data_IF_010174106077
#
_entry.id   IF_010174106077
#
_cell.length_a   1.000
_cell.length_b   1.000
_cell.length_c   1.000
_cell.angle_alpha   90.00
_cell.angle_beta   90.00
_cell.angle_gamma   90.00
#
_symmetry.space_group_name_H-M   'P 1'
#
loop_
_entity.id
_entity.type
_entity.pdbx_description
1 polymer ?
#
# COMPACT_ATOMS: atom_id res chain seq x y z
N UNK A 1 26.84 1.39 -7.36
CA UNK A 1 25.86 1.49 -7.36
C UNK A 1 25.21 2.27 -6.17
N UNK A 2 24.02 2.95 -6.75
CA UNK A 2 23.75 3.64 -5.98
C UNK A 2 23.01 3.46 -4.38
N UNK A 3 22.62 3.63 -3.75
CA UNK A 3 21.87 2.81 -2.43
C UNK A 3 20.44 2.41 -3.16
N UNK A 4 19.79 3.77 -3.74
CA UNK A 4 18.73 3.15 -4.72
C UNK A 4 18.56 2.06 -5.40
N UNK A 5 19.89 1.47 -5.61
CA UNK A 5 19.81 0.95 -7.22
C UNK A 5 19.27 -0.59 -6.47
N UNK A 6 19.72 -0.54 -5.35
CA UNK A 6 19.49 -2.19 -4.41
C UNK A 6 18.24 -1.95 -3.54
N UNK A 7 17.38 -0.92 -3.56
CA UNK A 7 16.20 -1.27 -3.07
C UNK A 7 14.98 -1.38 -3.84
N UNK A 8 14.24 -2.27 -3.30
CA UNK A 8 13.14 -3.34 -4.38
C UNK A 8 12.13 -2.64 -3.42
N UNK A 9 10.74 -2.71 -4.95
CA UNK A 9 9.63 -2.14 -4.26
C UNK A 9 8.67 -3.57 -4.90
N UNK A 10 7.90 -3.67 -3.79
CA UNK A 10 6.54 -4.79 -3.96
C UNK A 10 5.12 -3.30 -3.96
N UNK A 11 4.09 -3.51 -4.91
CA UNK A 11 2.72 -2.75 -4.80
C UNK A 11 1.73 -3.38 -4.53
N UNK A 12 0.91 -3.27 -3.80
CA UNK A 12 -0.62 -3.94 -3.90
C UNK A 12 -1.41 -2.91 -3.75
N UNK A 13 -2.28 -2.53 -5.00
CA UNK A 13 -3.19 -1.52 -5.23
C UNK A 13 -4.74 -2.13 -5.32
N UNK A 14 -5.49 -1.87 -3.91
CA UNK A 14 -6.76 -2.59 -4.06
C UNK A 14 -7.93 -1.20 -4.30
N UNK A 15 -9.10 -1.93 -5.47
CA UNK A 15 -9.95 -1.74 -5.89
C UNK A 15 -11.42 -2.18 -6.16
N UNK A 16 -12.35 -1.31 -6.70
CA UNK A 16 -13.04 -2.55 -6.76
C UNK A 16 -13.67 -2.53 -8.12
N UNK A 17 -14.65 -3.50 -8.57
CA UNK A 17 -15.29 -4.03 -9.72
C UNK A 17 -16.69 -4.26 -9.70
N UNK A 18 -17.02 -3.17 -10.84
CA UNK A 18 -18.86 -2.97 -10.82
C UNK A 18 -19.35 -4.94 -10.87
N UNK A 19 -20.69 -5.24 -10.62
CA UNK A 19 -21.50 -6.38 -10.44
C UNK A 19 -22.48 -5.13 -10.74
N UNK A 20 -23.38 -6.26 -12.39
CA UNK A 20 -24.58 -5.85 -12.87
C UNK A 20 -25.42 -6.87 -12.54
N UNK A 21 -26.94 -6.61 -11.91
CA UNK A 21 -27.77 -7.50 -11.53
C UNK A 21 -28.59 -7.22 -12.86
N UNK A 22 -29.10 -8.36 -13.36
CA UNK A 22 -29.93 -8.25 -15.00
C UNK A 22 -31.15 -8.03 -14.88
N UNK A 23 -31.56 -6.94 -13.71
CA UNK A 23 -32.81 -6.26 -13.44
C UNK A 23 -32.61 -5.07 -13.29
N UNK A 24 -31.16 -4.33 -12.99
CA UNK A 24 -30.97 -3.10 -12.84
C UNK A 24 -30.34 -2.24 -14.18
N UNK A 25 -31.20 -1.31 -14.36
CA UNK A 25 -30.95 -0.31 -14.88
C UNK A 25 -29.17 0.51 -15.34
N UNK A 26 -28.17 -0.38 -16.44
CA UNK A 26 -27.10 -0.07 -16.99
C UNK A 26 -27.04 1.82 -16.90
N UNK A 27 -26.38 2.35 -16.68
CA UNK A 27 -25.58 3.68 -16.72
C UNK A 27 -25.78 3.83 -18.52
N UNK A 28 -26.63 5.01 -18.78
CA UNK A 28 -26.59 5.07 -20.09
C UNK A 28 -25.36 5.60 -20.26
N UNK A 29 -25.03 4.93 -21.90
CA UNK A 29 -23.66 5.37 -22.48
C UNK A 29 -22.10 4.53 -21.88
N UNK A 30 -22.41 4.14 -20.70
CA UNK A 30 -21.10 2.93 -20.20
C UNK A 30 -21.28 1.64 -20.93
N UNK A 31 -19.62 1.66 -21.73
CA UNK A 31 -19.33 0.91 -22.62
C UNK A 31 -17.91 -0.31 -21.91
N UNK A 32 -17.45 0.02 -20.80
CA UNK A 32 -16.99 -1.00 -20.45
C UNK A 32 -17.73 -2.28 -19.74
N UNK A 33 -16.64 -3.39 -19.68
CA UNK A 33 -16.94 -4.36 -18.72
C UNK A 33 -17.64 -3.98 -17.40
N UNK A 34 -19.03 -5.16 -16.92
CA UNK A 34 -19.09 -5.30 -15.54
C UNK A 34 -19.40 -6.69 -15.39
N UNK A 35 -19.12 -7.10 -14.73
CA UNK A 35 -19.95 -8.57 -14.45
C UNK A 35 -20.93 -9.25 -13.98
N UNK A 36 -21.18 -9.64 -14.91
CA UNK A 36 -23.16 -10.04 -15.17
C UNK A 36 -23.41 -10.74 -13.54
N UNK A 37 -24.11 -10.49 -13.02
CA UNK A 37 -24.22 -10.72 -11.45
C UNK A 37 -25.90 -11.10 -11.36
N UNK A 38 -26.22 -12.36 -10.83
CA UNK A 38 -28.25 -12.17 -10.48
C UNK A 38 -28.43 -12.43 -8.99
N UNK A 39 -29.84 -12.01 -8.62
CA UNK A 39 -30.10 -12.23 -7.37
C UNK A 39 -29.51 -12.86 -6.10
N UNK A 40 -29.26 -14.06 -7.14
CA UNK A 40 -28.81 -15.16 -5.80
C UNK A 40 -27.06 -14.72 -5.83
N UNK A 41 -26.74 -14.50 -6.65
CA UNK A 41 -25.02 -14.20 -6.50
C UNK A 41 -24.96 -13.36 -6.43
N UNK A 42 -25.99 -12.20 -5.81
CA UNK A 42 -25.49 -11.10 -5.00
C UNK A 42 -25.96 -11.18 -3.57
N UNK A 43 -27.11 -11.95 -3.31
CA UNK A 43 -27.53 -12.27 -1.65
C UNK A 43 -26.22 -13.77 -1.36
N UNK A 44 -25.97 -14.41 -1.95
CA UNK A 44 -24.86 -14.95 -2.12
C UNK A 44 -23.35 -14.40 -1.32
N UNK A 45 -23.16 -13.41 -1.92
CA UNK A 45 -22.26 -11.65 -1.08
C UNK A 45 -22.48 -11.18 -0.07
N UNK A 46 -23.80 -11.58 0.32
CA UNK A 46 -24.28 -10.81 1.33
C UNK A 46 -24.28 -12.05 2.58
N UNK A 47 -24.02 -13.06 2.45
CA UNK A 47 -24.25 -14.34 3.09
C UNK A 47 -22.69 -14.45 3.16
N UNK A 48 -21.73 -13.99 2.50
CA UNK A 48 -19.97 -14.04 2.53
C UNK A 48 -19.85 -15.45 1.65
N UNK A 49 -20.56 -15.93 0.19
CA UNK A 49 -19.86 -16.79 -0.45
C UNK A 49 -19.76 -15.96 -1.77
N UNK A 50 -18.64 -15.55 -2.04
CA UNK A 50 -18.05 -15.07 -3.25
C UNK A 50 -17.41 -16.26 -4.41
N UNK A 51 -18.20 -17.85 -4.42
CA UNK A 51 -17.50 -18.57 -4.85
C UNK A 51 -18.01 -18.23 -6.15
N UNK A 52 -18.99 -17.75 -6.80
CA UNK A 52 -19.82 -17.73 -8.01
C UNK A 52 -18.99 -16.19 -9.01
N UNK A 53 -18.93 -15.24 -8.19
CA UNK A 53 -18.06 -13.92 -9.13
C UNK A 53 -16.59 -13.74 -8.55
N UNK A 54 -15.82 -14.52 -7.87
CA UNK A 54 -14.12 -14.53 -7.80
C UNK A 54 -13.75 -14.55 -9.07
N UNK A 55 -14.61 -15.73 -9.21
CA UNK A 55 -13.37 -16.14 -10.63
C UNK A 55 -13.77 -15.55 -11.83
N UNK A 56 -14.92 -15.39 -12.46
CA UNK A 56 -15.49 -14.54 -13.15
C UNK A 56 -14.81 -13.36 -13.47
N UNK A 57 -14.34 -12.13 -12.17
CA UNK A 57 -13.60 -10.99 -11.96
C UNK A 57 -12.56 -11.28 -12.52
N UNK A 58 -11.66 -11.55 -11.22
CA UNK A 58 -10.30 -12.03 -11.36
C UNK A 58 -9.98 -12.72 -12.58
N UNK A 59 -10.27 -13.47 -13.54
CA UNK A 59 -10.19 -13.82 -14.63
C UNK A 59 -9.89 -12.81 -16.09
N UNK A 60 -11.32 -12.02 -15.62
CA UNK A 60 -11.77 -10.36 -16.34
C UNK A 60 -10.47 -9.64 -16.37
N UNK A 61 -9.81 -9.10 -15.37
CA UNK A 61 -9.03 -8.42 -14.41
C UNK A 61 -7.71 -8.47 -15.37
N UNK A 62 -7.52 -10.11 -15.37
CA UNK A 62 -6.50 -10.39 -15.73
C UNK A 62 -6.23 -10.75 -17.65
N UNK A 63 -7.33 -11.21 -18.13
CA UNK A 63 -7.51 -10.98 -19.38
C UNK A 63 -7.27 -9.58 -19.90
N UNK A 64 -8.03 -8.27 -19.26
CA UNK A 64 -7.89 -6.99 -19.36
C UNK A 64 -6.11 -6.47 -19.32
N UNK A 65 -5.47 -6.74 -18.34
CA UNK A 65 -4.08 -6.46 -18.31
C UNK A 65 -3.50 -7.72 -19.46
N UNK A 66 -3.73 -8.54 -19.62
CA UNK A 66 -2.89 -9.26 -20.67
C UNK A 66 -3.67 -8.71 -22.11
N UNK A 67 -4.26 -8.01 -22.13
CA UNK A 67 -4.46 -7.33 -23.32
C UNK A 67 -3.55 -6.08 -24.02
N UNK A 68 -2.92 -5.52 -23.05
CA UNK A 68 -1.82 -4.56 -23.02
C UNK A 68 -0.65 -5.14 -23.01
N UNK A 69 -0.27 -6.04 -23.22
CA UNK A 69 0.82 -6.97 -23.25
C UNK A 69 1.88 -6.94 -21.98
N UNK A 70 0.94 -7.16 -20.98
CA UNK A 70 1.85 -7.57 -19.75
C UNK A 70 1.37 -8.91 -19.08
N UNK A 71 2.75 -9.25 -18.46
CA UNK A 71 2.21 -11.11 -17.62
C UNK A 71 1.43 -10.28 -16.41
N UNK A 72 0.71 -11.60 -16.84
CA UNK A 72 -0.29 -10.94 -15.48
C UNK A 72 -0.70 -12.92 -14.55
N UNK A 73 -1.19 -13.00 -13.52
CA UNK A 73 -1.36 -14.21 -13.01
C UNK A 73 -2.53 -13.68 -11.97
N UNK A 74 -2.75 -15.61 -11.14
CA UNK A 74 -4.24 -15.49 -10.34
C UNK A 74 -4.12 -16.82 -9.55
N UNK A 75 -4.35 -17.15 -8.97
CA UNK A 75 -4.71 -18.43 -7.97
C UNK A 75 -5.55 -19.21 -8.80
N UNK A 76 -5.67 -20.81 -9.23
CA UNK A 76 -6.43 -21.60 -9.73
C UNK A 76 -8.17 -21.60 -8.64
N UNK A 77 -8.78 -21.15 -9.29
CA UNK A 77 -10.10 -21.39 -7.98
C UNK A 77 -10.67 -22.61 -8.52
N UNK A 78 -11.28 -23.75 -7.95
CA UNK A 78 -12.35 -24.63 -7.79
C UNK A 78 -13.44 -24.50 -7.05
N UNK A 79 -14.63 -25.11 -7.84
CA UNK A 79 -14.99 -26.02 -8.64
C UNK A 79 -15.28 -25.59 -10.05
N UNK A 80 -14.41 -25.68 -10.95
CA UNK A 80 -15.27 -25.23 -12.32
C UNK A 80 -16.60 -25.75 -12.38
N UNK A 81 -17.58 -25.90 -12.26
CA UNK A 81 -18.57 -26.54 -12.77
C UNK A 81 -18.06 -27.03 -14.68
N UNK A 82 -18.01 -27.68 -15.17
CA UNK A 82 -17.60 -28.58 -16.48
C UNK A 82 -15.89 -28.51 -16.64
N UNK A 83 -15.15 -29.56 -16.81
CA UNK A 83 -13.50 -29.53 -17.14
C UNK A 83 -13.08 -27.95 -17.41
N UNK A 84 -12.07 -27.86 -16.84
CA UNK A 84 -11.12 -26.40 -17.21
C UNK A 84 -11.28 -26.40 -18.78
N UNK A 85 -12.63 -25.19 -19.45
CA UNK A 85 -12.64 -24.32 -20.30
C UNK A 85 -11.10 -24.02 -20.38
N UNK A 86 -10.10 -24.51 -20.79
CA UNK A 86 -8.36 -24.24 -21.07
C UNK A 86 -9.13 -22.56 -21.81
N UNK A 87 -9.31 -21.42 -20.86
CA UNK A 87 -8.88 -19.93 -21.47
C UNK A 87 -7.99 -20.17 -21.90
N UNK A 88 -8.35 -19.52 -23.20
CA UNK A 88 -7.43 -19.44 -24.52
C UNK A 88 -6.56 -18.30 -24.08
N UNK A 89 -5.07 -18.78 -24.51
CA UNK A 89 -3.82 -18.04 -24.08
C UNK A 89 -3.26 -17.72 -22.78
N UNK A 90 -3.54 -19.12 -21.81
CA UNK A 90 -3.30 -18.79 -20.41
C UNK A 90 -2.39 -20.40 -20.83
N UNK A 91 -1.61 -20.24 -19.30
CA UNK A 91 -0.91 -21.93 -18.87
C UNK A 91 -1.38 -21.74 -17.55
N UNK A 92 -1.42 -23.06 -16.59
CA UNK A 92 -1.66 -23.26 -15.34
C UNK A 92 -0.19 -23.99 -14.87
N UNK A 93 0.41 -23.33 -14.17
CA UNK A 93 2.25 -23.29 -13.06
C UNK A 93 1.75 -23.87 -11.75
N UNK A 94 2.40 -24.78 -11.50
CA UNK A 94 2.55 -24.94 -9.51
C UNK A 94 3.39 -24.39 -9.21
N UNK A 95 3.17 -23.36 -7.94
CA UNK A 95 3.70 -22.50 -6.87
C UNK A 95 5.24 -23.50 -6.68
N UNK A 96 6.39 -22.82 -6.78
CA UNK A 96 7.40 -23.46 -6.35
C UNK A 96 7.46 -23.49 -4.65
N UNK A 97 7.06 -22.44 -4.05
CA UNK A 97 7.10 -22.13 -2.52
C UNK A 97 6.05 -22.94 -1.93
N UNK A 98 4.88 -23.20 -2.23
CA UNK A 98 3.27 -23.37 -1.72
C UNK A 98 2.58 -24.79 -2.68
N UNK A 99 1.58 -25.38 -1.77
CA UNK A 99 0.70 -26.11 -2.15
C UNK A 99 -0.26 -25.39 -3.28
N UNK A 100 -0.27 -24.84 -4.54
CA UNK A 100 -0.68 -23.72 -5.10
C UNK A 100 -0.60 -24.28 -6.76
N UNK A 101 -2.01 -23.94 -7.52
CA UNK A 101 -1.44 -23.67 -8.95
C UNK A 101 -2.00 -21.77 -9.20
N UNK A 102 -0.78 -21.21 -9.99
CA UNK A 102 -1.69 -20.25 -10.91
C UNK A 102 -1.85 -20.19 -12.11
N UNK A 103 -3.11 -19.27 -12.49
CA UNK A 103 -3.26 -18.85 -14.05
C UNK A 103 -2.58 -17.96 -14.40
N UNK A 104 -1.65 -18.24 -15.48
CA UNK A 104 -0.97 -16.83 -16.17
C UNK A 104 -0.92 -17.19 -17.38
N UNK A 105 -1.51 -15.32 -17.50
CA UNK A 105 -1.34 -14.72 -19.21
C UNK A 105 -0.09 -14.67 -19.81
N UNK A 106 0.21 -14.20 -20.77
CA UNK A 106 1.39 -13.99 -21.76
C UNK A 106 2.55 -14.58 -20.99
N UNK A 107 3.01 -15.40 -20.52
CA UNK A 107 4.06 -16.25 -19.68
C UNK A 107 4.76 -16.01 -20.58
N UNK A 108 5.64 -15.94 -21.53
CA UNK A 108 6.62 -15.04 -22.52
C UNK A 108 7.13 -14.23 -22.34
N UNK A 109 6.08 -12.96 -22.02
CA UNK A 109 6.95 -11.82 -21.42
C UNK A 109 7.08 -11.71 -20.06
N UNK A 110 6.98 -12.83 -19.18
CA UNK A 110 7.57 -12.81 -17.93
C UNK A 110 8.89 -12.77 -17.80
N UNK A 111 9.86 -11.80 -17.15
CA UNK A 111 11.03 -12.29 -16.90
C UNK A 111 11.31 -13.67 -16.01
N UNK A 112 12.31 -14.89 -16.23
CA UNK A 112 12.77 -15.73 -15.38
C UNK A 112 11.61 -16.75 -14.82
N UNK A 113 10.63 -17.09 -15.62
CA UNK A 113 10.04 -18.35 -15.81
C UNK A 113 10.39 -19.45 -16.07
N UNK A 114 11.09 -20.01 -16.19
CA UNK A 114 12.35 -21.20 -16.66
C UNK A 114 12.55 -22.05 -15.66
N UNK A 115 12.51 -21.39 -14.34
CA UNK A 115 13.11 -21.89 -13.16
C UNK A 115 11.96 -21.86 -11.83
N UNK A 116 11.87 -21.59 -11.03
CA UNK A 116 11.21 -20.92 -9.97
C UNK A 116 9.86 -20.39 -10.18
N UNK A 117 8.30 -21.28 -10.03
CA UNK A 117 7.55 -20.27 -10.23
C UNK A 117 6.73 -19.84 -8.94
N UNK A 118 6.90 -18.24 -9.04
CA UNK A 118 6.34 -17.63 -7.66
C UNK A 118 5.54 -16.42 -7.98
N UNK A 119 4.15 -15.97 -6.78
CA UNK A 119 3.23 -15.26 -7.68
C UNK A 119 3.86 -13.82 -7.87
N UNK A 120 4.74 -13.57 -7.35
CA UNK A 120 6.04 -12.58 -7.30
C UNK A 120 6.62 -11.83 -8.83
N UNK A 121 6.45 -12.92 -9.58
CA UNK A 121 7.42 -13.19 -10.96
C UNK A 121 6.67 -12.28 -12.21
N UNK A 122 5.29 -12.23 -11.67
CA UNK A 122 3.96 -11.73 -12.64
C UNK A 122 3.37 -10.33 -11.95
N UNK A 123 2.64 -9.60 -12.38
CA UNK A 123 1.87 -8.98 -11.99
C UNK A 123 0.49 -9.81 -11.47
N UNK A 124 -0.22 -9.92 -10.23
CA UNK A 124 -0.58 -10.95 -9.41
C UNK A 124 -2.40 -10.70 -9.28
N UNK A 125 -3.46 -11.01 -9.62
CA UNK A 125 -4.55 -10.74 -9.23
C UNK A 125 -5.09 -11.03 -8.04
N UNK A 126 -5.86 -10.61 -7.12
CA UNK A 126 -6.40 -11.36 -5.87
C UNK A 126 -7.86 -10.68 -5.39
N UNK A 127 -8.97 -11.59 -5.28
CA UNK A 127 -9.98 -11.16 -4.76
C UNK A 127 -9.74 -10.24 -3.54
N UNK A 128 -10.07 -9.19 -3.37
CA UNK A 128 -10.58 -8.51 -1.94
C UNK A 128 -11.47 -8.53 -1.47
N UNK A 129 -11.68 -9.68 -0.40
CA UNK A 129 -13.07 -10.19 0.79
C UNK A 129 -13.30 -8.79 1.65
N UNK A 130 -12.85 -7.74 2.18
CA UNK A 130 -13.24 -7.24 2.87
C UNK A 130 -13.73 -6.12 2.87
N UNK A 131 -13.19 -5.55 1.72
CA UNK A 131 -13.97 -4.58 0.78
C UNK A 131 -14.96 -4.39 0.29
N UNK A 132 -15.17 -5.78 -1.07
CA UNK A 132 -16.86 -6.66 -0.77
C UNK A 132 -17.29 -6.38 0.24
N UNK A 133 -17.31 -7.28 1.83
CA UNK A 133 -18.02 -7.16 2.54
C UNK A 133 -18.78 -6.07 3.35
N UNK A 134 -17.60 -5.21 3.12
CA UNK A 134 -17.59 -3.57 3.58
C UNK A 134 -18.99 -3.20 2.76
N UNK A 135 -18.54 -2.97 1.20
CA UNK A 135 -19.65 -2.50 0.33
C UNK A 135 -21.10 -3.22 0.42
N UNK A 136 -20.82 -4.31 0.44
CA UNK A 136 -22.70 -5.06 0.51
C UNK A 136 -23.05 -4.63 2.20
N UNK A 137 -22.56 -4.78 3.52
CA UNK A 137 -22.98 -4.60 4.91
C UNK A 137 -23.35 -3.25 4.66
N UNK A 138 -22.68 -2.13 4.19
CA UNK A 138 -22.10 -0.72 4.82
C UNK A 138 -23.23 0.46 3.30
N UNK A 139 -24.65 0.47 3.37
CA UNK A 139 -24.76 1.50 2.39
C UNK A 139 -24.46 2.26 1.83
N UNK A 140 -23.43 3.22 2.41
CA UNK A 140 -22.48 4.51 2.49
C UNK A 140 -21.37 4.46 1.92
N UNK A 141 -20.62 2.98 1.68
CA UNK A 141 -19.52 2.77 0.85
C UNK A 141 -19.47 2.38 -0.42
N UNK A 142 -20.52 2.60 -1.12
CA UNK A 142 -19.92 2.22 -2.19
C UNK A 142 -20.41 3.20 -3.32
N UNK A 143 -19.12 3.19 -4.31
CA UNK A 143 -18.44 4.17 -5.43
C UNK A 143 -20.01 4.95 -6.17
N UNK A 144 -21.32 3.67 -6.40
CA UNK A 144 -22.06 4.15 -6.79
C UNK A 144 -23.31 3.31 -6.77
N UNK A 145 -24.61 3.84 -6.47
CA UNK A 145 -25.83 2.73 -6.18
C UNK A 145 -26.58 2.10 -7.64
N UNK A 146 -25.43 2.43 -8.47
CA UNK A 146 -26.29 1.64 -9.88
C UNK A 146 -25.37 0.19 -10.32
N UNK A 147 -24.63 -0.25 -9.20
CA UNK A 147 -23.68 -1.58 -9.78
C UNK A 147 -22.99 -1.85 -8.21
N UNK A 148 -23.39 -3.32 -7.83
CA UNK A 148 -22.50 -3.39 -7.12
C UNK A 148 -21.20 -3.64 -7.01
N UNK A 149 -20.65 -3.74 -6.16
CA UNK A 149 -18.93 -4.31 -6.11
C UNK A 149 -17.93 -5.49 -5.05
N UNK A 150 -17.54 -5.57 -6.15
CA UNK A 150 -16.06 -6.67 -5.82
C UNK A 150 -15.13 -6.54 -5.55
N UNK A 151 -14.36 -5.75 -4.88
CA UNK A 151 -12.92 -5.83 -4.30
C UNK A 151 -12.38 -6.56 -4.65
N UNK A 152 -10.78 -6.05 -5.39
CA UNK A 152 -10.00 -6.73 -5.83
C UNK A 152 -8.39 -6.21 -5.54
N UNK A 153 -7.54 -6.99 -5.47
CA UNK A 153 -6.03 -6.17 -5.62
C UNK A 153 -5.32 -6.40 -6.30
N UNK A 154 -4.38 -5.43 -6.98
CA UNK A 154 -3.34 -5.73 -8.01
C UNK A 154 -2.22 -5.65 -7.41
N UNK A 155 -1.38 -6.62 -7.36
CA UNK A 155 0.08 -6.69 -6.54
C UNK A 155 1.06 -6.63 -7.82
N UNK A 156 2.23 -5.80 -7.67
CA UNK A 156 3.15 -6.07 -8.61
C UNK A 156 4.21 -7.19 -8.20
N UNK A 157 4.77 -7.73 -9.41
CA UNK A 157 5.64 -8.18 -9.13
C UNK A 157 6.99 -7.30 -8.24
N UNK A 158 8.22 -8.31 -7.77
CA UNK A 158 8.90 -7.57 -6.67
C UNK A 158 9.89 -6.23 -8.00
N UNK A 159 9.59 -5.27 -7.98
CA UNK A 159 10.29 -4.04 -8.56
C UNK A 159 10.99 -4.24 -8.23
N UNK A 160 12.75 -4.49 -9.39
CA UNK A 160 14.09 -4.25 -9.31
C UNK A 160 14.66 -3.09 -10.54
N UNK A 161 13.93 -3.11 -11.13
CA UNK A 161 14.29 -2.39 -12.63
C UNK A 161 14.16 -0.82 -12.19
N UNK A 162 15.66 0.04 -12.65
CA UNK A 162 15.49 1.42 -12.20
C UNK A 162 14.93 1.96 -13.47
N UNK A 163 14.55 0.81 -14.57
CA UNK A 163 13.27 2.20 -15.66
C UNK A 163 11.56 2.11 -15.16
N UNK A 164 11.74 1.27 -14.22
CA UNK A 164 10.01 1.38 -13.35
C UNK A 164 9.65 2.63 -12.70
N UNK A 165 11.16 2.57 -11.77
CA UNK A 165 11.31 3.97 -11.27
C UNK A 165 11.87 5.28 -11.81
N UNK A 166 12.65 5.26 -12.52
CA UNK A 166 13.10 6.31 -13.64
C UNK A 166 11.72 6.68 -14.61
N UNK A 167 11.25 6.19 -15.29
CA UNK A 167 9.91 6.23 -15.71
C UNK A 167 8.64 5.96 -15.48
N UNK A 168 8.81 6.98 -14.15
CA UNK A 168 6.95 6.91 -12.96
C UNK A 168 6.28 5.60 -13.74
N UNK A 169 6.74 4.62 -13.02
CA UNK A 169 5.96 2.81 -13.20
C UNK A 169 5.51 2.99 -14.37
N UNK A 170 6.10 2.58 -15.62
CA UNK A 170 5.09 2.25 -17.12
C UNK A 170 4.35 1.53 -17.28
N UNK A 171 4.87 -0.03 -16.38
CA UNK A 171 4.18 -1.01 -16.48
C UNK A 171 2.32 -0.69 -15.68
N UNK A 172 2.98 -0.45 -14.30
CA UNK A 172 1.88 -0.19 -13.25
C UNK A 172 1.07 1.10 -14.25
N UNK A 173 1.48 1.63 -14.75
CA UNK A 173 0.66 2.74 -15.92
C UNK A 173 -0.11 1.76 -16.81
N UNK A 174 0.12 0.96 -17.75
CA UNK A 174 -0.09 0.09 -18.86
C UNK A 174 -1.65 -1.00 -18.19
N UNK A 175 -1.23 -1.34 -16.81
CA UNK A 175 -2.37 -1.81 -15.98
C UNK A 175 -3.55 -1.38 -15.65
N UNK A 176 -3.27 0.14 -14.88
CA UNK A 176 -4.27 1.24 -14.78
C UNK A 176 -5.13 1.38 -16.08
N UNK A 177 -4.39 1.97 -16.46
CA UNK A 177 -4.97 2.21 -18.27
C UNK A 177 -6.15 1.23 -18.80
N UNK A 178 -5.55 -0.15 -19.01
CA UNK A 178 -6.22 -1.20 -19.46
C UNK A 178 -7.41 -1.22 -18.67
N UNK A 179 -7.43 -1.72 -17.10
CA UNK A 179 -8.72 -1.66 -16.60
C UNK A 179 -9.43 -0.43 -16.32
N UNK A 180 -9.28 0.34 -16.29
CA UNK A 180 -10.40 1.59 -16.37
C UNK A 180 -10.50 2.36 -17.55
N UNK A 181 -10.00 1.66 -18.61
CA UNK A 181 -10.40 1.75 -20.02
C UNK A 181 -11.15 0.86 -20.55
N UNK A 182 -10.94 -0.66 -19.84
CA UNK A 182 -12.27 -1.40 -20.23
C UNK A 182 -13.10 -1.91 -19.27
N UNK A 183 -13.31 -1.91 -18.32
CA UNK A 183 -13.71 -2.21 -17.22
C UNK A 183 -14.70 -1.36 -16.15
N UNK A 184 -15.79 -1.19 -15.64
CA UNK A 184 -16.19 -0.06 -14.76
C UNK A 184 -15.73 -0.36 -13.40
N UNK A 185 -14.70 0.55 -12.92
CA UNK A 185 -14.34 0.35 -11.67
C UNK A 185 -14.17 1.77 -10.64
N UNK A 186 -14.63 1.22 -9.75
CA UNK A 186 -14.74 2.21 -8.13
C UNK A 186 -13.38 2.20 -7.05
N UNK A 187 -13.18 3.09 -6.86
CA UNK A 187 -12.50 3.35 -5.29
C UNK A 187 -13.65 3.71 -3.79
N UNK A 188 -13.27 3.36 -2.69
CA UNK A 188 -13.68 3.87 -1.55
C UNK A 188 -12.73 4.43 -0.82
N UNK A 189 -12.94 5.01 0.65
CA UNK A 189 -12.33 4.81 2.09
C UNK A 189 -11.63 3.77 2.42
N UNK A 190 -12.19 2.57 1.93
CA UNK A 190 -11.68 1.16 2.04
C UNK A 190 -10.39 0.71 1.24
N UNK A 191 -10.36 0.97 0.25
CA UNK A 191 -9.16 0.88 -0.98
C UNK A 191 -7.48 1.62 -0.55
N UNK A 192 -6.91 1.03 0.20
CA UNK A 192 -5.85 1.12 0.30
C UNK A 192 -4.62 1.17 -0.65
N UNK A 193 -3.26 1.17 -0.64
CA UNK A 193 -2.61 1.07 -1.28
C UNK A 193 -1.41 0.59 -0.65
N UNK A 194 -0.58 -0.03 -0.91
CA UNK A 194 0.21 -0.63 0.31
C UNK A 194 1.34 -0.92 -0.64
N UNK A 195 2.59 -0.61 0.05
CA UNK A 195 3.96 -0.42 -0.68
C UNK A 195 4.98 -1.39 0.44
N UNK A 196 5.41 -2.34 -0.24
CA UNK A 196 6.39 -3.57 0.50
C UNK A 196 7.82 -3.05 0.32
N UNK A 197 8.58 -2.39 0.81
CA UNK A 197 10.27 -2.04 0.61
C UNK A 197 10.97 -3.12 1.39
N UNK A 198 12.17 -3.44 0.81
CA UNK A 198 13.59 -4.02 1.58
C UNK A 198 14.87 -3.94 0.10
N UNK A 199 15.70 -4.25 0.69
CA UNK A 199 17.03 -4.44 0.21
C UNK A 199 17.39 -5.56 -0.41
N UNK A 200 17.22 -5.74 -1.68
CA UNK A 200 17.16 -7.38 -2.58
C UNK A 200 17.23 -7.86 -1.50
N UNK A 201 15.79 -8.69 -1.33
CA UNK A 201 15.19 -9.76 -0.49
C UNK A 201 15.78 -10.27 0.73
N UNK A 202 16.49 -9.03 1.28
CA UNK A 202 17.42 -9.30 2.54
C UNK A 202 16.92 -8.03 3.76
N UNK A 203 15.66 -7.91 4.29
CA UNK A 203 15.83 -6.77 5.59
C UNK A 203 16.58 -7.01 7.10
N UNK A 204 17.57 -6.19 7.04
CA UNK A 204 18.22 -6.08 8.43
C UNK A 204 17.45 -5.23 9.45
N UNK A 205 17.60 -6.06 10.44
CA UNK A 205 16.82 -5.43 11.77
C UNK A 205 17.16 -3.83 12.17
N UNK A 206 18.71 -3.15 12.56
CA UNK A 206 18.97 -2.23 12.01
C UNK A 206 18.45 -1.11 10.92
N UNK A 207 18.03 -1.72 9.01
CA UNK A 207 17.45 -0.69 8.91
C UNK A 207 15.90 -0.44 9.03
N UNK A 208 15.39 -1.94 9.11
CA UNK A 208 14.05 -1.62 9.67
C UNK A 208 13.93 -0.71 10.98
N UNK A 209 14.33 -0.91 12.30
CA UNK A 209 14.50 -0.13 13.13
C UNK A 209 14.74 1.45 12.67
N UNK A 210 15.67 1.97 11.74
CA UNK A 210 15.99 3.16 11.51
C UNK A 210 15.08 3.65 10.20
N UNK A 211 14.43 3.01 9.64
CA UNK A 211 13.01 3.11 9.10
C UNK A 211 11.96 3.59 10.04
N UNK A 212 11.52 2.99 10.96
CA UNK A 212 10.61 2.96 12.16
C UNK A 212 10.98 4.35 12.69
N UNK A 213 11.91 4.51 12.92
CA UNK A 213 12.31 6.10 13.71
C UNK A 213 12.07 7.04 13.11
N UNK A 214 12.82 7.31 11.71
CA UNK A 214 11.94 8.23 10.92
C UNK A 214 10.95 8.54 10.32
N UNK A 215 10.03 7.07 10.39
CA UNK A 215 8.67 7.32 9.78
C UNK A 215 8.02 7.85 11.42
N UNK A 216 7.97 7.64 12.51
CA UNK A 216 7.20 7.86 14.00
C UNK A 216 7.56 9.43 13.40
N UNK A 217 8.09 9.91 13.33
CA UNK A 217 9.07 11.56 13.24
C UNK A 217 8.06 12.08 11.92
N UNK A 218 7.87 11.58 10.97
CA UNK A 218 7.17 12.25 10.03
C UNK A 218 5.95 11.93 9.91
N UNK A 219 5.33 11.00 10.39
CA UNK A 219 3.59 10.61 10.35
C UNK A 219 2.84 11.79 10.43
N UNK A 220 3.03 12.83 11.02
CA UNK A 220 1.93 14.11 11.15
C UNK A 220 2.53 15.37 10.43
N UNK A 221 3.59 15.09 10.13
CA UNK A 221 4.45 16.28 8.94
C UNK A 221 4.60 15.88 7.82
N UNK A 222 4.76 14.67 7.44
CA UNK A 222 4.97 14.76 6.32
C UNK A 222 4.04 13.18 5.31
N UNK A 223 3.66 12.33 5.96
CA UNK A 223 3.19 10.41 5.28
C UNK A 223 1.71 11.05 5.07
N UNK A 224 0.97 11.33 6.71
CA UNK A 224 -0.60 11.62 6.42
C UNK A 224 -1.07 13.00 5.78
N UNK A 225 -0.24 13.90 5.82
CA UNK A 225 -0.13 15.23 5.15
C UNK A 225 -0.30 15.02 3.40
N UNK A 226 0.31 14.06 3.35
CA UNK A 226 0.58 13.45 2.39
C UNK A 226 -1.11 12.19 1.60
N UNK A 227 -1.68 12.21 2.22
CA UNK A 227 -2.79 11.07 2.01
C UNK A 227 -3.80 11.73 2.22
N UNK A 228 -5.12 10.99 1.76
CA UNK A 228 -6.50 11.93 1.72
C UNK A 228 -6.82 12.11 3.83
N UNK A 229 -7.54 13.17 4.24
CA UNK A 229 -7.55 13.55 5.56
C UNK A 229 -8.07 11.94 6.10
N UNK A 230 -8.95 11.17 6.10
CA UNK A 230 -9.39 9.92 6.23
C UNK A 230 -8.36 9.01 6.49
N UNK A 231 -7.92 8.85 5.87
CA UNK A 231 -6.93 7.82 6.40
C UNK A 231 -6.08 8.28 7.42
N UNK A 232 -5.99 8.94 8.24
CA UNK A 232 -5.38 9.86 9.23
C UNK A 232 -6.54 8.52 10.47
N UNK A 233 -7.77 8.53 10.00
CA UNK A 233 -8.14 7.94 11.20
C UNK A 233 -8.92 6.41 10.63
N UNK A 234 -8.74 5.98 10.10
CA UNK A 234 -8.65 4.65 9.21
C UNK A 234 -8.37 3.89 9.99
N UNK A 235 -9.12 2.61 10.20
CA UNK A 235 -8.34 1.57 11.54
C UNK A 235 -7.54 0.53 10.52
N UNK A 236 -7.02 0.71 9.58
CA UNK A 236 -6.64 0.07 8.43
C UNK A 236 -5.24 0.86 7.98
N UNK A 237 -5.12 1.98 9.08
CA UNK A 237 -4.04 2.65 8.62
C UNK A 237 -3.16 3.61 9.82
N UNK A 238 -3.67 3.15 10.91
CA UNK A 238 -3.02 3.64 12.29
C UNK A 238 -1.82 4.09 12.54
N UNK A 239 -1.68 4.96 13.06
CA UNK A 239 -0.16 5.75 13.58
C UNK A 239 0.41 4.90 14.68
N UNK A 240 1.56 4.36 13.93
CA UNK A 240 2.59 3.91 14.70
C UNK A 240 3.24 4.82 15.70
N UNK A 241 3.46 5.75 16.15
CA UNK A 241 3.53 6.87 17.00
C UNK A 241 2.60 6.56 17.95
N UNK A 242 0.96 6.60 17.70
CA UNK A 242 0.45 6.65 18.55
C UNK A 242 -0.27 5.47 18.77
N UNK A 243 -0.69 4.90 18.14
CA UNK A 243 -1.96 3.21 18.50
C UNK A 243 -0.65 2.17 18.53
N UNK A 244 0.46 2.28 18.05
CA UNK A 244 1.87 1.02 18.28
C UNK A 244 1.42 0.39 19.50
N UNK A 245 2.06 -0.60 19.78
CA UNK A 245 2.20 -1.68 21.05
C UNK A 245 3.52 -0.85 21.73
N UNK A 246 4.45 0.19 21.05
CA UNK A 246 5.71 0.66 21.52
C UNK A 246 5.25 2.27 21.56
N UNK A 247 3.89 2.59 21.31
CA UNK A 247 3.56 3.93 21.74
C UNK A 247 3.28 3.84 23.10
N UNK A 248 2.33 2.74 23.08
CA UNK A 248 0.71 2.36 24.45
C UNK A 248 1.77 2.02 25.34
N UNK A 249 2.81 1.02 25.20
CA UNK A 249 3.57 0.31 26.26
C UNK A 249 4.41 1.28 27.26
N UNK A 250 4.74 0.75 28.65
CA UNK A 250 5.37 1.30 29.84
C UNK A 250 6.51 0.86 29.85
N UNK A 251 7.50 1.33 30.56
CA UNK A 251 9.45 1.20 30.72
C UNK A 251 9.92 1.78 29.50
N UNK A 252 11.01 1.84 29.88
CA UNK A 252 12.33 2.07 29.09
C UNK A 252 13.37 1.26 29.26
N UNK A 253 13.61 0.28 28.09
CA UNK A 253 14.46 -0.61 28.54
C UNK A 253 15.74 -0.15 28.44
N UNK A 254 17.12 -0.90 28.65
CA UNK A 254 18.14 -0.82 27.87
C UNK A 254 18.62 -1.42 26.83
N UNK A 255 19.24 -0.12 26.05
CA UNK A 255 19.38 0.05 24.57
C UNK A 255 21.26 0.11 24.98
N UNK A 256 21.52 -0.66 23.54
CA UNK A 256 23.25 -0.92 23.06
C UNK A 256 23.22 -0.05 22.02
N UNK A 257 24.59 0.08 21.44
CA UNK A 257 25.12 0.00 20.58
C UNK A 257 24.51 1.61 19.92
N UNK A 258 24.27 0.99 18.57
CA UNK A 258 23.70 2.38 17.55
C UNK A 258 22.47 3.05 18.40
N UNK A 259 21.35 2.22 19.02
CA UNK A 259 20.09 2.66 19.88
C UNK A 259 20.20 3.65 20.59
N UNK A 260 21.48 3.33 21.44
CA UNK A 260 22.10 4.35 22.56
C UNK A 260 22.72 5.18 22.21
N UNK A 261 23.70 5.44 21.16
CA UNK A 261 23.51 7.03 20.61
C UNK A 261 22.55 7.63 20.36
N UNK A 262 21.70 6.85 19.29
CA UNK A 262 20.78 8.26 19.17
C UNK A 262 19.79 8.56 19.65
N UNK A 263 19.18 7.72 21.03
CA UNK A 263 18.77 8.35 22.12
C UNK A 263 19.82 9.38 23.07
N UNK A 264 20.64 9.08 22.98
CA UNK A 264 21.76 10.23 23.82
C UNK A 264 21.54 11.23 22.95
N UNK A 265 21.71 11.54 21.46
CA UNK A 265 21.57 12.81 20.53
C UNK A 265 20.43 12.78 20.92
N UNK A 266 19.05 12.74 20.70
CA UNK A 266 17.86 12.85 20.50
C UNK A 266 17.82 13.75 21.95
N UNK A 267 17.93 12.85 23.19
CA UNK A 267 18.46 13.47 24.51
C UNK A 267 18.60 14.57 24.63
N UNK A 268 20.14 14.86 24.20
CA UNK A 268 20.92 16.59 23.92
C UNK A 268 20.36 17.34 23.37
N UNK A 269 19.31 17.06 22.21
CA UNK A 269 18.86 17.80 21.50
C UNK A 269 17.26 18.34 21.84
N UNK A 270 16.90 18.05 22.73
CA UNK A 270 15.57 17.95 23.68
C UNK A 270 16.13 18.68 24.45
N UNK A 271 17.26 18.41 25.16
CA UNK A 271 17.88 19.77 26.51
C UNK A 271 17.90 21.18 25.64
N UNK A 272 18.21 21.13 24.40
CA UNK A 272 19.08 22.23 23.75
C UNK A 272 17.52 23.15 23.33
N UNK A 273 16.39 22.13 22.62
CA UNK A 273 15.13 22.50 22.30
C UNK A 273 13.85 22.80 23.42
N UNK A 274 14.49 22.37 24.75
CA UNK A 274 13.32 22.63 26.23
C UNK A 274 12.49 23.79 26.05
N UNK A 275 13.05 24.58 25.63
CA UNK A 275 12.22 25.98 25.54
C UNK A 275 10.88 25.82 24.64
N UNK A 276 10.74 25.29 23.75
CA UNK A 276 9.38 24.49 22.75
C UNK A 276 8.80 23.98 23.17
N UNK A 277 7.22 24.40 23.04
CA UNK A 277 6.03 23.40 23.69
C UNK A 277 6.15 22.22 23.15
N UNK A 278 6.45 21.77 21.78
CA UNK A 278 6.38 20.30 21.24
C UNK A 278 7.48 19.48 21.55
N UNK A 279 7.90 19.69 22.20
CA UNK A 279 9.44 18.93 23.16
C UNK A 279 8.78 18.13 23.85
N UNK A 280 9.13 16.39 23.39
CA UNK A 280 8.32 15.55 24.29
C UNK A 280 9.06 14.52 24.60
N UNK A 281 9.17 14.45 25.81
CA UNK A 281 10.23 13.81 26.21
C UNK A 281 9.74 12.15 26.33
N UNK A 282 8.19 11.66 26.34
CA UNK A 282 7.46 10.30 26.17
C UNK A 282 8.33 9.77 24.93
N UNK A 283 8.46 10.40 23.94
CA UNK A 283 9.32 9.86 22.47
C UNK A 283 10.40 9.38 23.13
N UNK A 284 11.55 9.69 23.76
CA UNK A 284 12.59 8.67 23.91
C UNK A 284 12.30 7.27 24.88
N UNK A 285 11.06 7.53 25.56
CA UNK A 285 10.55 5.59 26.25
C UNK A 285 10.24 4.83 24.69
N UNK A 286 9.75 5.78 23.91
CA UNK A 286 8.99 4.98 22.85
C UNK A 286 10.28 4.39 21.62
N UNK A 287 11.41 5.40 21.77
CA UNK A 287 12.58 4.90 21.22
C UNK A 287 13.56 3.67 22.00
N UNK A 288 13.46 4.06 23.24
CA UNK A 288 14.19 2.80 23.77
C UNK A 288 13.37 1.33 23.60
N UNK A 289 11.80 1.33 23.65
CA UNK A 289 10.95 0.42 23.43
C UNK A 289 11.59 -0.41 21.86
N UNK A 290 11.42 0.90 21.06
CA UNK A 290 11.90 -0.11 19.38
C UNK A 290 13.11 -0.32 18.95
N UNK A 291 14.56 0.09 19.65
CA UNK A 291 15.87 0.02 19.41
C UNK A 291 15.89 -0.88 20.67
N UNK A 292 15.11 -1.96 21.34
CA UNK A 292 15.00 -2.96 22.25
C UNK A 292 14.44 -4.18 21.43
N UNK A 293 13.92 -4.04 20.79
CA UNK A 293 13.39 -5.54 19.54
C UNK A 293 14.51 -5.85 18.98
N UNK A 294 14.99 -7.35 19.54
CA UNK A 294 15.50 -8.15 19.03
C UNK A 294 16.06 -8.80 17.47
N UNK A 295 14.22 -9.11 16.70
CA UNK A 295 14.60 -9.13 15.67
C UNK A 295 13.59 -8.61 14.57
N UNK A 296 13.65 -8.70 13.82
CA UNK A 296 12.08 -8.47 12.88
C UNK A 296 10.71 -9.01 12.90
N UNK A 297 10.72 -10.34 13.37
CA UNK A 297 9.50 -10.68 14.25
C UNK A 297 9.27 -10.01 15.37
N UNK A 298 9.90 -9.91 16.34
CA UNK A 298 9.58 -8.76 17.60
C UNK A 298 9.14 -7.76 17.03
N UNK A 299 10.03 -7.22 16.23
CA UNK A 299 9.65 -5.57 16.05
C UNK A 299 8.01 -5.75 15.55
N UNK A 300 7.89 -6.69 14.53
CA UNK A 300 6.68 -7.26 13.90
C UNK A 300 5.65 -7.35 14.53
N UNK A 301 5.48 -7.91 16.23
CA UNK A 301 4.48 -7.86 16.92
C UNK A 301 4.24 -6.45 17.77
N UNK A 302 5.43 -5.60 17.87
CA UNK A 302 5.29 -4.28 18.67
C UNK A 302 5.04 -3.08 17.69
N UNK A 303 4.87 -3.33 16.48
CA UNK A 303 4.42 -2.62 15.63
C UNK A 303 2.64 -2.74 15.27
N UNK A 304 2.22 -4.00 16.00
CA UNK A 304 0.72 -3.91 15.94
C UNK A 304 0.23 -3.01 16.47
N UNK A 305 -1.05 -3.08 16.44
CA UNK A 305 -2.34 -1.96 17.07
C UNK A 305 -2.17 -2.51 18.38
N UNK A 306 -2.18 -1.72 19.63
CA UNK A 306 -2.15 -2.08 20.91
C UNK A 306 -3.22 -2.92 21.50
N UNK A 307 -4.16 -2.66 21.06
CA UNK A 307 -5.57 -3.65 21.35
C UNK A 307 -5.83 -5.26 20.32
N UNK A 308 -4.82 -5.32 19.15
CA UNK A 308 -4.97 -6.31 18.04
C UNK A 308 -4.44 -7.74 18.69
N UNK A 309 -4.04 -7.94 20.13
CA UNK A 309 -3.55 -9.66 20.68
C UNK A 309 -2.57 -9.58 19.64
N UNK A 310 -2.34 -11.22 19.56
CA UNK A 310 -1.63 -11.99 18.71
C UNK A 310 -1.41 -12.55 17.67
N UNK A 311 -3.11 -12.27 17.13
CA UNK A 311 -3.09 -12.80 15.73
C UNK A 311 -2.89 -11.33 14.57
N UNK A 312 -3.28 -11.73 13.70
CA UNK A 312 -3.28 -10.80 12.59
C UNK A 312 -4.74 -10.39 12.59
N UNK A 313 -5.19 -9.09 12.75
CA UNK A 313 -6.59 -8.66 12.48
C UNK A 313 -6.46 -7.51 10.98
N UNK A 314 -7.52 -6.96 11.38
CA UNK A 314 -8.11 -6.20 9.84
C UNK A 314 -7.63 -4.75 9.95
N UNK A 315 -7.45 -4.58 11.81
CA UNK A 315 -6.95 -3.28 12.11
C UNK A 315 -5.33 -2.99 12.45
N UNK A 316 -5.03 -2.40 11.50
CA UNK A 316 -3.32 -2.23 11.51
C UNK A 316 -2.86 -0.95 11.76
N UNK A 317 -1.90 -0.68 11.94
CA UNK A 317 -1.27 0.20 12.02
C UNK A 317 -0.58 0.90 10.37
N UNK A 318 -0.16 1.78 10.03
CA UNK A 318 0.19 2.64 8.67
C UNK A 318 1.50 1.73 8.54
N UNK A 319 2.47 1.36 9.26
CA UNK A 319 3.89 0.71 9.38
C UNK A 319 3.46 -0.75 10.03
N UNK A 320 4.09 -2.30 8.62
CA UNK A 320 4.25 -3.10 9.22
C UNK A 320 5.45 -3.91 8.85
N UNK A 321 5.89 -5.15 9.75
CA UNK A 321 6.60 -5.76 9.05
C UNK A 321 6.49 -7.09 8.27
N UNK A 322 6.10 -7.45 7.43
CA UNK A 322 5.36 -8.17 6.70
C UNK A 322 5.90 -9.72 6.92
N UNK A 323 4.73 -10.29 6.59
CA UNK A 323 5.48 -11.97 6.66
C UNK A 323 6.07 -12.46 5.83
N UNK A 324 6.60 -11.04 4.42
CA UNK A 324 7.59 -11.39 3.99
C UNK A 324 8.60 -11.15 3.95
N UNK A 325 9.34 -10.26 5.29
CA UNK A 325 10.15 -9.60 5.84
C UNK A 325 10.33 -8.41 5.09
N UNK A 326 9.13 -7.64 4.79
CA UNK A 326 9.28 -6.60 4.38
C UNK A 326 9.08 -5.50 5.36
N UNK A 327 9.15 -4.08 5.42
CA UNK A 327 8.52 -3.03 5.82
C UNK A 327 7.17 -2.47 4.97
N UNK A 328 6.47 -2.79 5.05
CA UNK A 328 4.61 -2.45 4.41
C UNK A 328 4.36 -0.78 4.98
N UNK A 329 4.50 -0.31 4.16
CA UNK A 329 3.98 1.26 3.79
C UNK A 329 2.14 0.86 3.92
N UNK A 330 1.37 1.34 4.49
CA UNK A 330 0.06 1.16 4.38
C UNK A 330 -0.88 2.49 4.38
N UNK A 331 0.10 3.66 4.58
CA UNK A 331 -0.33 4.87 4.54
C UNK A 331 -1.46 5.72 3.46
N UNK A 332 -0.97 5.75 2.43
CA UNK A 332 -1.95 6.42 1.08
C UNK A 332 -3.00 5.46 0.55
N UNK A 333 -4.44 6.24 0.50
CA UNK A 333 -5.36 5.68 -0.26
C UNK A 333 -5.31 5.24 -1.71
N UNK A 334 -6.19 3.89 -2.48
CA UNK A 334 -5.79 3.43 -3.82
C UNK A 334 -6.33 4.75 -4.87
N UNK A 335 -5.86 4.45 -5.65
CA UNK A 335 -5.88 5.47 -6.61
C UNK A 335 -5.66 4.66 -8.35
N UNK A 336 -5.74 5.38 -9.43
CA UNK A 336 -5.55 5.09 -10.62
C UNK A 336 -4.74 6.01 -11.09
N UNK A 337 -3.65 6.13 -10.34
CA UNK A 337 -2.98 7.49 -10.69
C UNK A 337 -1.33 7.09 -10.55
N UNK A 338 -0.93 6.72 -11.82
CA UNK A 338 0.19 5.81 -11.75
C UNK A 338 1.96 7.10 -11.27
N UNK A 339 1.48 8.35 -11.82
CA UNK A 339 2.06 9.66 -11.02
C UNK A 339 2.61 9.20 -9.69
N UNK A 340 0.83 9.42 -9.15
CA UNK A 340 1.10 9.84 -7.78
C UNK A 340 1.79 8.29 -7.19
N UNK A 341 1.40 7.17 -7.37
CA UNK A 341 1.59 5.93 -6.89
C UNK A 341 3.20 5.86 -6.98
N UNK A 342 3.79 6.41 -8.27
CA UNK A 342 5.29 6.58 -8.55
C UNK A 342 6.11 7.67 -7.50
N UNK A 343 4.99 8.60 -7.15
CA UNK A 343 6.00 9.46 -6.27
C UNK A 343 5.60 9.26 -4.56
N UNK A 344 4.80 8.12 -4.41
CA UNK A 344 5.04 7.46 -2.88
C UNK A 344 6.26 6.45 -3.15
N UNK A 345 6.45 5.66 -4.69
CA UNK A 345 7.00 4.48 -3.64
C UNK A 345 8.45 5.37 -3.96
N UNK A 346 8.88 6.10 -4.37
CA UNK A 346 10.24 7.19 -4.66
C UNK A 346 10.49 7.52 -3.06
N UNK A 347 9.27 8.08 -2.96
CA UNK A 347 9.36 8.78 -1.00
C UNK A 347 9.82 7.29 -0.16
N UNK A 348 9.34 6.58 -0.76
CA UNK A 348 9.40 5.14 0.48
C UNK A 348 10.83 4.77 0.21
N UNK A 349 11.75 4.42 -0.95
CA UNK A 349 12.33 4.04 -1.56
C UNK A 349 13.56 4.57 -0.74
N UNK A 350 13.26 6.49 -0.76
CA UNK A 350 14.22 7.19 -0.13
C UNK A 350 14.48 7.61 1.23
N UNK A 351 13.18 7.12 1.89
CA UNK A 351 12.80 6.73 3.95
C UNK A 351 14.07 5.88 3.82
N UNK A 352 14.21 4.70 2.91
CA UNK A 352 14.85 3.33 2.82
C UNK A 352 15.88 3.54 2.60
N UNK A 353 16.27 4.36 1.77
CA UNK A 353 17.85 4.94 1.37
C UNK A 353 18.72 5.45 2.96
N UNK A 354 18.15 6.62 3.51
CA UNK A 354 18.25 7.29 4.48
C UNK A 354 18.36 6.41 5.57
N UNK A 355 17.62 5.65 6.21
CA UNK A 355 18.04 4.58 6.70
C UNK A 355 19.60 3.52 6.19
N UNK A 356 19.41 3.62 5.09
CA UNK A 356 21.30 2.99 4.52
C UNK A 356 22.31 3.24 4.98
N UNK A 357 21.83 4.79 4.89
CA UNK A 357 23.33 5.71 5.31
C UNK A 357 24.41 5.41 6.72
N UNK A 358 25.04 5.83 6.87
CA UNK A 358 26.13 5.78 7.90
C UNK A 358 25.37 5.92 9.20
N UNK A 359 25.68 5.61 9.99
CA UNK A 359 25.17 6.10 11.75
C UNK A 359 25.24 7.71 12.17
N UNK A 360 26.35 8.21 11.61
CA UNK A 360 26.66 9.81 11.87
C UNK A 360 25.63 10.51 10.21
N UNK A 361 25.43 10.29 9.31
CA UNK A 361 24.54 10.45 8.49
C UNK A 361 23.33 10.38 8.91
N UNK A 362 22.81 9.31 9.44
CA UNK A 362 21.36 9.08 9.77
C UNK A 362 20.89 9.70 11.20
N UNK A 363 21.79 9.99 12.29
CA UNK A 363 21.77 10.83 13.64
C UNK A 363 21.63 12.20 12.59
N UNK A 364 22.16 12.52 11.79
CA UNK A 364 22.32 14.19 11.42
C UNK A 364 20.88 14.35 10.41
N UNK A 365 20.24 13.22 10.06
CA UNK A 365 19.20 13.93 9.04
C UNK A 365 18.09 13.59 10.13
N UNK A 366 18.21 12.62 11.59
CA UNK A 366 16.92 12.48 12.51
C UNK A 366 16.83 14.37 13.31
N UNK A 367 17.72 14.55 13.59
CA UNK A 367 18.11 15.39 14.63
C UNK A 367 17.48 16.46 13.59
N UNK A 368 17.93 16.72 12.26
CA UNK A 368 17.54 17.80 11.09
C UNK A 368 15.40 17.62 11.45
N UNK A 369 14.81 16.45 11.33
CA UNK A 369 13.30 16.04 11.66
C UNK A 369 13.03 16.49 12.72
N UNK A 370 13.78 15.90 13.68
CA UNK A 370 12.86 16.26 15.28
C UNK A 370 13.34 17.80 15.50
N UNK A 371 14.33 18.60 15.18
CA UNK A 371 14.40 20.16 15.17
C UNK A 371 12.87 20.67 14.70
N UNK A 372 12.91 19.94 13.08
CA UNK A 372 11.58 20.75 12.87
C UNK A 372 10.35 20.31 13.10
N UNK A 373 10.08 18.92 13.64
CA UNK A 373 8.61 18.50 13.58
C UNK A 373 8.18 19.31 15.32
N UNK A 374 9.52 20.04 16.23
CA UNK A 374 9.15 20.35 17.61
C UNK A 374 8.92 21.74 17.54
N UNK A 375 9.51 22.84 16.02
CA UNK A 375 8.96 24.27 16.20
C UNK A 375 7.10 24.31 16.04
N UNK A 376 6.92 25.12 16.70
CA UNK A 376 5.76 26.11 17.12
C UNK A 376 4.59 26.10 15.78
N UNK A 377 4.90 26.76 14.73
CA UNK A 377 4.96 26.35 13.76
C UNK A 377 4.98 24.78 12.79
N UNK A 378 3.71 24.15 12.87
CA UNK A 378 4.01 23.11 11.59
C UNK A 378 4.83 23.08 10.96
N UNK A 379 5.95 22.21 10.07
CA UNK A 379 6.44 22.60 9.01
C UNK A 379 5.27 22.18 7.31
N UNK A 380 5.73 22.23 6.64
CA UNK A 380 4.91 22.54 5.50
C UNK A 380 5.48 20.84 5.28
N UNK A 381 4.42 19.62 4.51
CA UNK A 381 5.10 18.30 4.09
C UNK A 381 6.31 18.63 3.06
N UNK A 382 6.09 19.48 2.37
CA UNK A 382 7.29 19.97 1.33
C UNK A 382 8.66 20.38 2.24
N UNK A 383 8.67 20.89 3.15
CA UNK A 383 9.85 21.28 3.97
C UNK A 383 10.75 20.27 4.69
N UNK A 384 9.37 19.02 4.66
CA UNK A 384 10.04 17.83 5.40
C UNK A 384 10.69 17.02 4.60
N UNK A 385 10.54 17.09 3.10
CA UNK A 385 10.60 16.85 1.94
C UNK A 385 12.28 17.15 2.00
N UNK A 386 12.44 18.33 2.18
CA UNK A 386 13.51 18.61 1.72
C UNK A 386 14.27 18.20 3.44
N UNK A 387 14.19 18.26 4.26
CA UNK A 387 14.98 17.88 5.48
C UNK A 387 15.56 16.38 5.74
N UNK A 388 14.47 15.22 4.64
CA UNK A 388 14.69 14.18 4.35
C UNK A 388 16.03 14.16 3.25
N UNK A 389 15.90 14.91 2.92
CA UNK A 389 17.04 15.31 1.39
C UNK A 389 16.17 14.83 0.14
N UNK A 390 15.11 14.74 0.13
CA UNK A 390 14.17 13.77 -0.77
C UNK A 390 13.42 14.97 -2.01
N UNK A 391 14.25 15.22 -3.18
CA UNK A 391 13.82 16.44 -4.25
C UNK A 391 12.87 15.10 -5.07
N UNK A 392 12.00 15.89 -5.45
CA UNK A 392 10.71 15.30 -5.99
C UNK A 392 10.02 16.86 -6.49
N UNK A 393 9.57 16.33 -7.75
CA UNK A 393 7.98 17.31 -8.37
C UNK A 393 6.74 17.13 -7.50
N UNK A 394 7.17 18.72 -6.95
CA UNK A 394 6.26 19.22 -5.59
C UNK A 394 4.71 19.34 -6.57
N UNK A 395 4.88 19.24 -7.68
CA UNK A 395 3.46 20.02 -8.33
C UNK A 395 2.56 18.38 -8.11
N UNK A 396 3.23 17.30 -8.60
CA UNK A 396 2.24 16.04 -8.44
C UNK A 396 1.73 15.89 -6.98
N UNK A 397 2.05 16.13 -5.79
CA UNK A 397 1.58 16.31 -4.61
C UNK A 397 0.87 16.98 -4.73
N UNK A 398 1.00 18.41 -4.87
CA UNK A 398 0.61 19.95 -4.49
C UNK A 398 -1.37 19.39 -5.78
N UNK A 399 -1.22 18.99 -7.12
CA UNK A 399 -2.10 18.45 -7.73
C UNK A 399 -3.06 17.51 -6.41
N UNK A 400 -2.47 16.81 -6.08
CA UNK A 400 -3.49 15.63 -5.70
C UNK A 400 -4.16 16.29 -3.86
N UNK A 401 -3.48 16.98 -3.90
CA UNK A 401 -4.17 17.72 -2.08
C UNK A 401 -4.81 18.49 -2.61
N UNK A 402 -4.87 19.16 -3.58
CA UNK A 402 -5.78 20.38 -4.24
C UNK A 402 -7.49 18.76 -4.65
N UNK A 403 -7.37 17.61 -5.33
CA UNK A 403 -8.03 17.21 -5.01
C UNK A 403 -9.33 16.62 -4.05
N UNK A 404 -8.10 16.14 -3.36
CA UNK A 404 -9.14 16.15 -1.59
C UNK A 404 -9.91 17.39 -1.11
N UNK A 405 -9.51 18.46 -1.22
CA UNK A 405 -10.23 19.53 -1.37
C UNK A 405 -11.65 19.75 -2.13
N UNK A 406 -11.32 19.30 -3.17
CA UNK A 406 -12.09 19.35 -4.55
C UNK A 406 -13.43 18.04 -4.54
N UNK A 407 -12.67 17.38 -5.84
CA UNK A 407 -13.43 15.71 -6.46
C UNK A 407 -13.22 15.07 -5.70
N UNK A 408 -12.58 14.89 -4.62
CA UNK A 408 -12.18 13.44 -3.80
C UNK A 408 -12.27 14.34 -2.41
N UNK A 409 -12.89 15.13 -2.34
CA UNK A 409 -13.03 15.33 -0.55
C UNK A 409 -14.14 14.12 0.32
N UNK A 410 -14.78 13.21 -0.83
CA UNK A 410 -15.21 12.23 -0.21
C UNK A 410 -14.64 10.79 -0.92
N UNK A 411 -14.39 10.80 -0.28
CA UNK A 411 -13.87 9.13 -1.00
C UNK A 411 -14.86 7.97 -1.32
N UNK A 412 -15.77 8.29 -0.54
CA UNK A 412 -16.85 6.85 -0.84
C UNK A 412 -17.84 7.44 -1.59
N UNK A 413 -17.98 8.30 -2.44
CA UNK A 413 -18.71 9.27 -2.94
C UNK A 413 -18.60 9.44 -4.19
N UNK A 414 -17.14 9.03 -4.69
CA UNK A 414 -16.60 9.34 -6.46
C UNK A 414 -16.89 9.13 -7.13
N UNK A 415 -17.85 8.10 -7.19
CA UNK A 415 -18.81 7.28 -8.55
C UNK A 415 -17.82 6.56 -8.96
N UNK A 416 -18.25 6.37 -10.51
CA UNK A 416 -17.51 5.06 -11.22
C UNK A 416 -16.25 6.03 -11.75
N UNK A 417 -15.00 5.31 -11.51
CA UNK A 417 -14.16 6.07 -12.03
C UNK A 417 -14.02 6.71 -13.63
N UNK A 418 -13.88 7.75 -14.33
CA UNK A 418 -14.10 8.21 -15.65
C UNK A 418 -12.97 7.19 -16.42
N UNK A 419 -13.44 7.10 -17.99
CA UNK A 419 -12.75 6.34 -18.49
C UNK A 419 -11.36 6.68 -18.95
N UNK A 420 -10.61 5.65 -19.24
CA UNK A 420 -8.93 6.69 -19.01
C UNK A 420 -8.85 7.72 -20.55
N UNK A 421 -7.99 8.68 -19.87
CA UNK A 421 -7.61 9.96 -20.49
C UNK A 421 -9.10 11.01 -20.79
N UNK A 422 -9.88 10.47 -19.94
CA UNK A 422 -10.92 11.44 -19.81
C UNK A 422 -10.81 12.58 -19.30
N UNK A 423 -10.54 13.79 -19.10
CA UNK A 423 -10.32 14.87 -17.77
C UNK A 423 -11.63 14.89 -17.42
N UNK A 424 -12.21 14.35 -16.26
CA UNK A 424 -13.56 14.82 -15.33
C UNK A 424 -13.84 13.54 -14.63
N UNK A 425 -13.49 14.33 -13.23
CA UNK A 425 -14.72 14.21 -12.03
C UNK A 425 -14.21 15.74 -11.99
#
# INVERSE_FOLDING_TARGET
MSALDSICIGIELEFMVALQITDTSAVVGETRWTCPSSPEAYMGLVMGDYTRIKSPVIHKVCDTIANAGVAVSCDVYQPQLSDPAQLSGTSVLSLTDSNGQIRVWNKGVAADMAGSVHKTNTWFVVPEIHITKDCVSKSGKTPSDKYDWFGTELNSPILIRPEEFSQGLPTLRKCLKAVQGNMVVGLNSDCGLHLHVNDACSMKLDTALRVTTLVWLLEDTLLYPLCHPFRSTSPYSARISVESKIANETGEPPVWGEGEALINALQELMVQLSWRKKVDTSLLGAMRRLWFEPSLDSLGLALRKFDEGTEHTTTRCALVVSKYKTLEFRYPESMFDADFIAGWADLVRHLYAVAMKSQAEFHQTISRVYELVTRDQVPGWSVMMVAIGFRTDVSVWQRRLNEYQGSLSNLDKQGILPKSGVIGL
#
